data_IF_314770432559
#
_entry.id   IF_314770432559
#
_cell.length_a   1.000
_cell.length_b   1.000
_cell.length_c   1.000
_cell.angle_alpha   90.00
_cell.angle_beta   90.00
_cell.angle_gamma   90.00
#
_symmetry.space_group_name_H-M   'P 1'
#
loop_
_entity.id
_entity.type
_entity.pdbx_description
1 polymer ?
#
# COMPACT_ATOMS: atom_id res chain seq x y z
N UNK A 1 -3.01 -3.03 -16.95
CA UNK A 1 -1.92 -2.99 -16.05
C UNK A 1 -2.33 -4.80 -15.29
N UNK A 2 -1.18 -5.56 -15.29
CA UNK A 2 -1.71 -7.12 -14.18
C UNK A 2 -1.11 -6.67 -12.96
N UNK A 3 -2.30 -6.43 -12.12
CA UNK A 3 -2.22 -6.31 -10.70
C UNK A 3 -2.10 -7.87 -10.28
N UNK A 4 -1.18 -8.29 -9.40
CA UNK A 4 -0.77 -9.99 -9.26
C UNK A 4 -1.05 -9.90 -7.50
N UNK A 5 -1.07 -11.13 -7.01
CA UNK A 5 -1.12 -11.13 -5.59
C UNK A 5 -0.12 -10.97 -4.80
N UNK A 6 1.35 -10.94 -5.52
CA UNK A 6 2.48 -10.22 -5.30
C UNK A 6 2.29 -9.27 -5.23
N UNK A 7 2.13 -8.09 -5.89
CA UNK A 7 1.77 -7.11 -5.71
C UNK A 7 1.27 -6.27 -4.54
N UNK A 8 -0.08 -7.61 -4.45
CA UNK A 8 -0.64 -6.86 -3.36
C UNK A 8 -0.13 -7.26 -2.25
N UNK A 9 0.88 -8.16 -1.77
CA UNK A 9 1.31 -8.22 -0.49
C UNK A 9 2.36 -7.87 -0.15
N UNK A 10 3.16 -6.89 -1.21
CA UNK A 10 4.57 -6.66 -1.71
C UNK A 10 4.26 -5.09 -0.92
N UNK A 11 2.57 -4.41 -1.55
CA UNK A 11 2.83 -2.81 -1.22
C UNK A 11 1.53 -2.86 0.39
N UNK A 12 0.98 -3.89 1.04
CA UNK A 12 0.58 -4.08 2.11
C UNK A 12 1.87 -4.40 2.98
N UNK A 13 2.78 -4.90 2.89
CA UNK A 13 3.80 -4.81 4.11
C UNK A 13 4.73 -3.53 3.92
N UNK A 14 4.89 -2.40 2.51
CA UNK A 14 5.27 -1.63 2.87
C UNK A 14 4.58 -0.28 3.67
N UNK A 15 3.05 -1.08 3.26
CA UNK A 15 2.08 -0.23 4.06
C UNK A 15 1.94 -0.07 5.30
N UNK A 16 2.33 -1.73 5.90
CA UNK A 16 2.63 -1.99 7.26
C UNK A 16 4.03 -1.28 8.26
N UNK A 17 5.34 -1.23 6.99
CA UNK A 17 6.24 -0.67 7.91
C UNK A 17 6.31 0.84 7.80
N UNK A 18 5.63 1.79 6.49
CA UNK A 18 5.44 3.14 6.86
C UNK A 18 4.80 3.35 8.26
N UNK A 19 3.81 2.80 8.17
CA UNK A 19 2.48 3.20 9.12
C UNK A 19 3.25 2.99 10.57
N UNK A 20 3.65 2.01 10.72
CA UNK A 20 4.81 1.84 11.65
C UNK A 20 5.58 3.00 12.24
N UNK A 21 6.46 2.98 11.17
CA UNK A 21 7.55 4.10 11.56
C UNK A 21 7.47 5.53 11.72
N UNK A 22 5.71 6.05 10.74
CA UNK A 22 5.21 6.78 11.42
C UNK A 22 4.56 7.07 12.81
N UNK A 23 4.22 5.79 13.23
CA UNK A 23 3.55 5.85 14.66
C UNK A 23 4.60 5.51 15.85
N UNK A 24 5.64 5.25 15.63
CA UNK A 24 6.96 5.11 16.30
C UNK A 24 7.36 6.16 16.94
N UNK A 25 6.83 7.49 16.66
CA UNK A 25 7.60 9.16 16.44
C UNK A 25 8.97 8.98 16.63
N UNK A 26 9.80 8.32 16.20
CA UNK A 26 10.74 8.52 15.65
C UNK A 26 11.44 9.01 13.97
N UNK A 27 10.48 9.35 13.49
CA UNK A 27 10.43 9.48 12.08
C UNK A 27 10.83 10.88 12.05
N UNK A 28 12.08 11.38 11.20
CA UNK A 28 12.59 12.59 10.84
C UNK A 28 11.28 13.42 10.51
N UNK A 29 10.79 15.04 10.78
CA UNK A 29 9.65 15.65 10.74
C UNK A 29 9.84 16.18 8.90
N UNK A 30 10.82 16.07 8.25
CA UNK A 30 11.38 16.05 6.67
C UNK A 30 10.81 15.53 6.33
N UNK A 31 10.71 13.64 6.66
CA UNK A 31 10.36 12.15 6.06
C UNK A 31 8.45 12.12 6.07
N UNK A 32 8.21 12.82 6.78
CA UNK A 32 6.75 12.74 7.74
C UNK A 32 5.35 12.99 6.23
N UNK A 33 5.75 14.14 5.56
CA UNK A 33 4.96 14.62 4.54
C UNK A 33 4.69 13.48 3.11
N UNK A 34 6.26 13.20 3.14
CA UNK A 34 6.69 12.26 1.73
C UNK A 34 6.17 10.76 1.99
N UNK A 35 6.39 10.17 3.24
CA UNK A 35 6.21 8.97 3.64
C UNK A 35 4.83 8.91 3.83
N UNK A 36 3.74 10.06 4.45
CA UNK A 36 2.13 10.20 4.50
C UNK A 36 1.74 9.99 3.17
N UNK A 37 2.40 10.65 2.22
CA UNK A 37 1.74 10.56 0.86
C UNK A 37 1.86 9.38 0.04
N UNK A 38 3.20 8.77 0.40
CA UNK A 38 3.41 7.63 -0.34
C UNK A 38 2.27 6.33 0.49
N UNK A 39 2.27 6.11 1.98
CA UNK A 39 0.94 5.42 2.41
C UNK A 39 -0.45 6.09 1.73
N UNK A 40 -0.98 6.62 1.40
CA UNK A 40 -1.57 7.45 0.20
C UNK A 40 -1.29 6.91 -0.78
N UNK A 41 -0.65 6.67 -1.66
CA UNK A 41 -0.30 6.15 -2.83
C UNK A 41 -0.65 4.23 -3.00
N UNK A 42 -0.24 4.05 -1.83
CA UNK A 42 0.05 2.23 -1.43
C UNK A 42 -1.84 1.92 -1.08
N UNK A 43 -2.48 2.91 -0.09
CA UNK A 43 -3.74 2.31 0.16
C UNK A 43 -4.70 2.64 -1.34
N UNK A 44 -4.17 3.46 -2.55
CA UNK A 44 -5.53 3.47 -3.51
C UNK A 44 -4.60 2.59 -4.40
N UNK A 45 -3.28 2.22 -3.96
CA UNK A 45 -2.75 0.92 -5.00
C UNK A 45 -3.37 -0.56 -4.92
N UNK A 46 -3.01 -0.62 -3.55
CA UNK A 46 -3.97 -2.09 -2.44
C UNK A 46 -5.53 -1.95 -3.12
N UNK A 47 -6.35 -0.71 -2.93
CA UNK A 47 -7.87 -0.71 -3.22
C UNK A 47 -8.14 -1.02 -4.61
N UNK A 48 -7.95 -0.28 -5.45
CA UNK A 48 -7.85 -0.76 -6.80
C UNK A 48 -7.37 -1.97 -7.42
N UNK A 49 -6.10 -2.59 -6.91
CA UNK A 49 -5.46 -4.18 -7.18
C UNK A 49 -6.45 -5.29 -6.69
N UNK A 50 -7.17 -4.90 -5.50
CA UNK A 50 -7.70 -5.79 -5.01
C UNK A 50 -8.82 -6.07 -5.37
N UNK A 51 -9.84 -4.66 -6.03
CA UNK A 51 -10.98 -4.91 -6.95
C UNK A 51 -10.16 -5.91 -8.32
N UNK A 52 -9.38 -5.67 -8.83
CA UNK A 52 -8.84 -6.27 -9.76
C UNK A 52 -9.00 -7.86 -10.06
N UNK A 53 -8.34 -8.36 -8.69
CA UNK A 53 -8.67 -9.65 -8.31
C UNK A 53 -9.61 -10.32 -8.13
N UNK A 54 -10.51 -9.82 -7.44
CA UNK A 54 -11.63 -10.17 -7.20
C UNK A 54 -12.41 -10.21 -8.39
N UNK A 55 -12.49 -9.12 -9.14
CA UNK A 55 -13.49 -9.61 -10.39
C UNK A 55 -12.45 -10.61 -11.53
N UNK A 56 -11.51 -10.80 -11.35
CA UNK A 56 -10.78 -11.88 -12.45
C UNK A 56 -11.18 -12.97 -11.80
N UNK A 57 -11.63 -13.16 -10.29
CA UNK A 57 -11.94 -14.57 -10.06
C UNK A 57 -13.06 -14.74 -10.00
N UNK A 58 -14.37 -14.00 -10.17
CA UNK A 58 -15.61 -14.36 -10.21
C UNK A 58 -15.76 -14.50 -11.61
N UNK A 59 -15.13 -14.45 -12.81
CA UNK A 59 -15.23 -13.73 -14.32
C UNK A 59 -13.98 -15.46 -14.53
N UNK A 60 -13.92 -16.40 -13.59
CA UNK A 60 -13.66 -17.57 -13.80
C UNK A 60 -14.47 -18.79 -13.35
#
# INVERSE_FOLDING_TARGET
MNFTDKNLRDSLGCLSDITAFLSTGSCPKELVADLQERQLELINQVACGSALLINKKGNN
#
